data_IF_526411744905
#
_entry.id   IF_526411744905
#
_cell.length_a   1.000
_cell.length_b   1.000
_cell.length_c   1.000
_cell.angle_alpha   90.00
_cell.angle_beta   90.00
_cell.angle_gamma   90.00
#
_symmetry.space_group_name_H-M   'P 1'
#
loop_
_entity.id
_entity.type
_entity.pdbx_description
1 polymer ?
#
# COMPACT_ATOMS: atom_id res chain seq x y z
N UNK A 1 -4.76 6.95 -15.89
CA UNK A 1 -4.26 5.60 -16.40
C UNK A 1 -4.69 4.46 -16.00
N UNK A 2 -4.90 3.70 -16.86
CA UNK A 2 -5.65 2.20 -16.79
C UNK A 2 -5.26 1.21 -15.41
N UNK A 3 -3.98 0.74 -15.28
CA UNK A 3 -3.47 0.67 -14.31
C UNK A 3 -2.33 1.41 -13.52
N UNK A 4 -1.67 0.85 -12.23
CA UNK A 4 -1.41 1.35 -12.03
C UNK A 4 -0.43 0.20 -10.88
N UNK A 5 1.04 -0.71 -10.62
CA UNK A 5 1.24 -1.48 -9.50
C UNK A 5 2.24 -1.18 -8.80
N UNK A 6 1.84 -0.81 -7.42
CA UNK A 6 2.97 -1.15 -6.44
C UNK A 6 3.94 -1.85 -6.12
N UNK A 7 4.98 -2.01 -5.76
CA UNK A 7 5.44 -3.58 -5.92
C UNK A 7 6.66 -3.02 -4.46
N UNK A 8 6.27 -4.01 -3.36
CA UNK A 8 7.12 -3.49 -2.40
C UNK A 8 6.77 -2.01 -1.62
N UNK A 9 6.32 -1.31 -1.99
CA UNK A 9 6.31 0.30 -1.59
C UNK A 9 5.58 0.62 -0.54
N UNK A 10 4.41 -0.42 -0.33
CA UNK A 10 3.32 0.51 0.98
C UNK A 10 4.24 -0.16 2.12
N UNK A 11 5.15 -0.90 2.58
CA UNK A 11 5.58 -0.16 4.04
C UNK A 11 6.61 1.18 4.08
N UNK A 12 7.11 1.21 3.15
CA UNK A 12 8.19 2.75 2.51
C UNK A 12 7.08 4.01 3.08
N UNK A 13 6.25 3.94 2.03
CA UNK A 13 5.66 4.78 2.29
C UNK A 13 4.53 4.79 3.82
N UNK A 14 4.47 3.96 4.58
CA UNK A 14 3.82 3.86 5.88
C UNK A 14 4.80 4.30 6.80
N UNK A 15 5.97 4.05 6.15
CA UNK A 15 7.62 4.35 7.46
C UNK A 15 7.42 6.06 7.12
N UNK A 16 7.19 6.63 6.11
CA UNK A 16 7.11 8.00 5.43
C UNK A 16 6.08 8.99 6.29
N UNK A 17 4.72 8.27 6.43
CA UNK A 17 3.84 8.78 6.84
C UNK A 17 3.57 9.32 5.76
N UNK A 18 3.39 8.85 4.02
CA UNK A 18 2.80 8.92 3.37
C UNK A 18 1.65 7.97 2.32
N UNK A 19 1.54 6.59 3.13
CA UNK A 19 0.49 5.94 2.52
C UNK A 19 -0.80 6.73 1.98
N UNK A 20 -1.38 7.20 2.83
CA UNK A 20 -2.33 8.24 2.40
C UNK A 20 -2.36 9.31 1.32
N UNK A 21 -1.34 10.15 1.46
CA UNK A 21 -1.39 10.47 0.05
C UNK A 21 -1.15 10.05 -0.95
N UNK A 22 -0.53 9.32 -0.87
CA UNK A 22 0.28 8.04 -2.11
C UNK A 22 -1.22 7.28 -2.89
N UNK A 23 -2.20 6.82 -1.99
CA UNK A 23 -3.58 6.41 -2.22
C UNK A 23 -4.12 7.03 -2.74
N UNK A 24 -4.48 8.14 -2.15
CA UNK A 24 -5.36 9.74 -2.89
C UNK A 24 -5.11 9.75 -4.33
N UNK A 25 -3.75 10.08 -4.22
CA UNK A 25 -2.90 10.39 -5.83
C UNK A 25 -3.15 8.87 -7.01
N UNK A 26 -2.42 7.92 -6.77
CA UNK A 26 -3.00 7.14 -7.26
C UNK A 26 -4.82 7.21 -7.71
N UNK A 27 -5.64 7.13 -6.81
CA UNK A 27 -7.27 6.96 -7.08
C UNK A 27 -7.37 8.08 -7.96
N UNK A 28 -6.76 9.35 -7.75
CA UNK A 28 -7.56 10.63 -8.79
C UNK A 28 -6.74 10.29 -9.89
N UNK A 29 -5.65 9.08 -10.63
CA UNK A 29 -4.86 9.68 -11.49
C UNK A 29 -5.40 8.40 -12.34
N UNK A 30 -6.00 7.43 -11.73
CA UNK A 30 -6.83 5.86 -12.18
C UNK A 30 -8.01 6.63 -13.01
N UNK A 31 -8.23 5.92 -14.26
CA UNK A 31 -9.66 6.41 -15.61
C UNK A 31 -10.84 5.36 -13.97
N UNK A 32 -12.11 5.69 -14.91
CA UNK A 32 -12.94 4.76 -14.07
C UNK A 32 -12.89 3.45 -14.55
N UNK A 33 -12.84 2.51 -13.70
CA UNK A 33 -12.56 1.19 -13.78
C UNK A 33 -11.38 1.15 -13.91
N UNK A 34 -10.90 1.88 -13.60
CA UNK A 34 -9.00 1.45 -13.36
C UNK A 34 -8.41 0.32 -12.27
N UNK A 35 -7.37 -0.24 -12.59
CA UNK A 35 -6.92 -0.92 -11.35
C UNK A 35 -5.86 -0.89 -10.28
N UNK A 36 -5.69 -0.45 -9.28
CA UNK A 36 -4.29 -0.81 -8.35
C UNK A 36 -4.15 -1.65 -7.72
N UNK A 37 -3.01 -2.47 -8.36
CA UNK A 37 -2.35 -3.73 -7.84
C UNK A 37 -0.94 -3.39 -6.89
N UNK A 38 -1.59 -4.39 -5.55
CA UNK A 38 0.04 -4.06 -4.83
C UNK A 38 0.16 -5.57 -4.52
N UNK A 39 1.63 -5.71 -4.57
CA UNK A 39 2.48 -6.71 -4.48
C UNK A 39 3.17 -6.56 -2.99
N UNK A 40 2.90 -6.83 -2.08
CA UNK A 40 3.81 -7.15 -0.61
C UNK A 40 4.32 -7.83 0.12
N UNK A 41 4.92 -7.66 1.15
CA UNK A 41 4.93 -9.37 1.97
C UNK A 41 3.75 -9.16 2.94
N UNK A 42 3.29 -9.88 2.97
CA UNK A 42 2.06 -10.68 3.82
C UNK A 42 2.59 -10.94 5.15
N UNK A 43 2.17 -9.86 6.16
CA UNK A 43 2.38 -10.10 7.55
C UNK A 43 1.10 -10.72 7.97
N UNK A 44 1.61 -10.95 9.27
CA UNK A 44 0.43 -11.56 9.82
C UNK A 44 -0.62 -11.24 10.39
N UNK A 45 -2.32 -11.79 10.46
CA UNK A 45 -3.01 -10.90 10.98
C UNK A 45 -2.89 -10.71 12.38
N UNK A 46 -2.97 -8.92 12.70
CA UNK A 46 -3.30 -8.22 13.77
C UNK A 46 -1.82 -7.67 13.99
N UNK A 47 -1.12 -7.55 12.74
CA UNK A 47 0.35 -6.58 12.71
C UNK A 47 -0.12 -5.40 13.70
N UNK A 48 0.61 -4.70 13.87
CA UNK A 48 0.13 -3.39 14.53
C UNK A 48 0.81 -2.49 13.44
N UNK A 49 0.54 -1.23 13.25
CA UNK A 49 1.18 -0.29 12.16
C UNK A 49 2.43 0.10 12.47
N UNK A 50 3.37 0.13 13.79
CA UNK A 50 4.63 0.51 13.99
C UNK A 50 5.62 -1.05 13.11
N UNK A 51 4.94 -2.48 13.54
CA UNK A 51 5.22 -3.16 13.24
C UNK A 51 5.44 -3.35 11.89
N UNK A 52 4.34 -2.79 10.97
CA UNK A 52 4.34 -3.09 9.20
C UNK A 52 5.00 -1.69 9.09
N UNK A 53 5.59 -1.09 9.59
CA UNK A 53 6.66 -0.15 9.47
C UNK A 53 8.03 -0.91 9.72
N UNK A 54 8.39 -1.22 10.45
CA UNK A 54 9.71 -1.82 10.83
C UNK A 54 9.86 -3.31 10.46
N UNK A 55 9.06 -3.66 9.89
CA UNK A 55 9.34 -5.43 9.67
C UNK A 55 9.44 -5.27 8.00
N UNK A 56 8.77 -4.57 7.55
CA UNK A 56 8.53 -4.43 5.74
C UNK A 56 7.16 -5.36 5.48
N UNK A 57 6.44 -6.75 6.28
CA UNK A 57 5.58 -6.85 6.52
C UNK A 57 4.14 -5.77 5.97
N UNK A 58 3.23 -6.74 5.50
CA UNK A 58 2.04 -5.57 5.68
C UNK A 58 0.63 -6.51 5.79
N UNK A 59 -0.13 -6.60 6.84
CA UNK A 59 -1.23 -7.40 6.91
C UNK A 59 -2.20 -6.76 6.01
N UNK A 60 -3.04 -7.99 5.20
CA UNK A 60 -4.15 -7.96 4.59
C UNK A 60 -5.31 -7.45 5.65
N UNK A 61 -5.90 -6.84 5.53
CA UNK A 61 -7.37 -6.44 6.38
C UNK A 61 -8.49 -7.67 6.18
N UNK A 62 -9.55 -8.02 6.55
CA UNK A 62 -10.42 -8.43 5.81
C UNK A 62 -11.31 -7.98 6.04
#
# INVERSE_FOLDING_TARGET
MDLALAFRNVHSWLRADQAEMMFSVIAETLKPGGVLGIVQHRGEAGLSLEQMKNTAYVSEGR
#
